data_IF_800534124049
#
_entry.id   IF_800534124049
#
_cell.length_a   1.000
_cell.length_b   1.000
_cell.length_c   1.000
_cell.angle_alpha   90.00
_cell.angle_beta   90.00
_cell.angle_gamma   90.00
#
_symmetry.space_group_name_H-M   'P 1'
#
loop_
_entity.id
_entity.type
_entity.pdbx_description
1 polymer ?
#
# COMPACT_ATOMS: atom_id res chain seq x y z
N UNK A 1 -16.70 -7.82 -11.41
CA UNK A 1 -16.24 -6.46 -10.17
C UNK A 1 -14.78 -5.64 -10.61
N UNK A 2 -15.01 -4.59 -10.82
CA UNK A 2 -13.92 -4.02 -11.37
C UNK A 2 -12.49 -4.20 -11.02
N UNK A 3 -11.17 -4.54 -11.83
CA UNK A 3 -10.14 -4.72 -11.44
C UNK A 3 -9.17 -3.59 -11.32
N UNK A 4 -9.52 -2.17 -10.65
CA UNK A 4 -8.89 -0.99 -10.77
C UNK A 4 -8.89 -0.67 -9.34
N UNK A 5 -8.01 0.52 -8.87
CA UNK A 5 -7.71 0.90 -7.20
C UNK A 5 -9.34 1.45 -6.98
N UNK A 6 -9.25 0.97 -5.81
CA UNK A 6 -10.52 0.96 -4.73
C UNK A 6 -10.18 2.68 -3.88
N UNK A 7 -11.30 2.54 -3.57
CA UNK A 7 -11.39 4.30 -2.29
C UNK A 7 -10.62 3.56 -1.26
N UNK A 8 -10.64 2.88 -0.76
CA UNK A 8 -9.86 2.00 0.25
C UNK A 8 -8.07 1.71 -0.43
N UNK A 9 -8.01 0.99 -1.47
CA UNK A 9 -6.69 1.12 -1.78
C UNK A 9 -5.67 2.22 -2.15
N UNK A 10 -6.60 3.54 -3.05
CA UNK A 10 -5.54 4.70 -2.62
C UNK A 10 -5.85 5.28 -1.42
N UNK A 11 -6.58 5.49 -0.21
CA UNK A 11 -6.00 6.03 1.05
C UNK A 11 -4.72 4.91 1.91
N UNK A 12 -4.86 4.08 1.25
CA UNK A 12 -3.45 3.40 1.89
C UNK A 12 -2.61 3.69 1.00
N UNK A 13 -2.39 4.06 -0.14
CA UNK A 13 -1.66 4.32 -0.96
C UNK A 13 -0.77 5.82 -0.59
N UNK A 14 -1.79 6.89 -0.22
CA UNK A 14 -1.94 7.96 0.23
C UNK A 14 -1.26 7.96 1.64
N UNK A 15 -1.37 6.96 2.33
CA UNK A 15 -0.64 6.95 3.39
C UNK A 15 0.90 6.38 3.81
N UNK A 16 0.68 5.99 2.85
CA UNK A 16 2.73 5.72 2.72
C UNK A 16 2.87 6.59 2.58
N UNK A 17 3.09 7.88 1.31
CA UNK A 17 3.24 8.47 0.83
C UNK A 17 3.22 9.90 2.04
N UNK A 18 2.42 9.93 2.71
CA UNK A 18 2.55 10.75 3.87
C UNK A 18 3.92 10.68 4.80
N UNK A 19 3.30 9.29 5.28
CA UNK A 19 4.38 8.46 5.71
C UNK A 19 5.92 8.20 5.42
N UNK A 20 5.98 8.50 4.27
CA UNK A 20 7.65 8.45 4.06
C UNK A 20 7.87 9.91 3.84
N UNK A 21 6.97 10.62 3.89
CA UNK A 21 7.42 12.52 3.60
C UNK A 21 6.39 13.39 4.55
N UNK A 22 6.47 13.06 6.29
CA UNK A 22 5.81 13.52 6.80
C UNK A 22 5.23 15.31 6.99
N UNK A 23 6.76 15.49 6.65
CA UNK A 23 6.47 17.29 6.66
C UNK A 23 6.38 17.83 5.38
N UNK A 24 5.99 16.89 4.45
CA UNK A 24 5.71 17.21 2.73
C UNK A 24 4.42 18.03 3.00
N UNK A 25 4.57 19.16 1.70
CA UNK A 25 3.67 20.09 1.37
C UNK A 25 2.62 19.19 0.36
N UNK A 26 1.00 19.57 0.17
CA UNK A 26 0.73 18.48 -0.53
C UNK A 26 0.88 18.52 -1.69
N UNK A 27 0.75 19.40 -2.72
CA UNK A 27 1.49 19.56 -3.73
C UNK A 27 2.72 18.70 -3.95
N UNK A 28 4.05 18.43 -3.35
CA UNK A 28 4.66 17.70 -2.85
C UNK A 28 4.39 16.14 -2.76
N UNK A 29 3.07 16.26 -1.62
CA UNK A 29 2.74 14.67 -1.51
C UNK A 29 2.27 14.12 -2.51
N UNK A 30 1.71 14.71 -3.56
CA UNK A 30 0.56 14.48 -4.54
C UNK A 30 1.67 14.29 -5.87
N UNK A 31 2.88 15.20 -6.17
CA UNK A 31 4.02 14.45 -6.66
C UNK A 31 4.33 13.72 -6.94
N UNK A 32 4.81 13.05 -5.67
CA UNK A 32 5.57 12.09 -4.99
C UNK A 32 4.48 10.52 -5.06
N UNK A 33 3.61 10.76 -5.33
CA UNK A 33 2.29 9.94 -4.97
C UNK A 33 2.12 9.22 -6.43
N UNK A 34 1.87 10.10 -7.36
CA UNK A 34 2.55 9.84 -8.58
C UNK A 34 3.83 8.78 -9.06
N UNK A 35 5.12 9.81 -8.78
CA UNK A 35 6.22 8.92 -9.26
C UNK A 35 6.25 7.51 -8.86
N UNK A 36 6.56 7.58 -6.87
CA UNK A 36 6.63 6.53 -6.40
C UNK A 36 5.49 5.31 -6.86
N UNK A 37 4.16 5.35 -7.08
CA UNK A 37 3.62 4.25 -7.88
C UNK A 37 3.38 3.97 -9.31
N UNK A 38 4.15 4.89 -10.05
CA UNK A 38 4.28 4.54 -11.30
C UNK A 38 5.58 3.47 -11.26
N UNK A 39 6.87 4.13 -10.69
CA UNK A 39 7.88 3.16 -10.56
C UNK A 39 8.02 1.74 -9.26
N UNK A 40 6.79 1.78 -8.84
CA UNK A 40 6.72 0.90 -7.72
C UNK A 40 7.36 -0.64 -8.27
N UNK A 41 7.88 -1.01 -7.51
CA UNK A 41 9.00 -2.36 -7.88
C UNK A 41 7.56 -3.28 -7.41
N UNK A 42 6.45 -3.66 -8.51
CA UNK A 42 5.05 -4.70 -8.26
C UNK A 42 5.96 -5.72 -8.83
N UNK A 43 5.87 -7.28 -8.03
CA UNK A 43 4.35 -7.12 -6.72
C UNK A 43 5.18 -7.27 -5.58
N UNK A 44 5.92 -5.78 -4.77
CA UNK A 44 6.10 -6.05 -3.49
C UNK A 44 5.10 -4.87 -3.02
N UNK A 45 4.71 -5.52 -1.82
CA UNK A 45 3.70 -4.84 -1.22
C UNK A 45 3.16 -3.70 -0.52
N UNK A 46 2.65 -3.08 -0.84
CA UNK A 46 2.24 -1.57 0.24
C UNK A 46 1.86 -2.06 1.73
N UNK A 47 2.94 -1.80 2.74
CA UNK A 47 2.68 -2.27 3.76
C UNK A 47 2.95 -0.48 4.46
N UNK A 48 1.78 -0.09 5.89
CA UNK A 48 1.88 0.94 6.43
C UNK A 48 2.58 0.89 7.79
N UNK A 49 4.10 0.53 7.39
CA UNK A 49 5.08 0.37 8.45
C UNK A 49 4.87 1.32 9.96
N UNK A 50 4.52 1.94 9.87
CA UNK A 50 3.97 3.44 11.07
C UNK A 50 3.56 2.89 12.25
N UNK A 51 2.78 1.60 12.57
CA UNK A 51 2.04 0.73 13.34
C UNK A 51 2.96 -0.21 13.82
N UNK A 52 4.56 0.11 13.66
CA UNK A 52 5.32 -1.30 13.67
C UNK A 52 6.29 -0.83 14.94
N UNK A 53 6.50 0.75 14.91
CA UNK A 53 7.62 0.90 16.01
C UNK A 53 7.22 0.33 17.30
N UNK A 54 7.72 -0.29 18.50
CA UNK A 54 7.75 -0.64 19.74
C UNK A 54 6.87 0.13 20.40
N UNK A 55 7.54 1.44 20.30
CA UNK A 55 6.94 2.52 21.00
C UNK A 55 5.90 3.54 20.38
N UNK A 56 5.16 3.38 19.77
CA UNK A 56 4.17 3.82 19.44
C UNK A 56 2.94 3.43 19.35
N UNK A 57 2.88 2.03 19.43
CA UNK A 57 2.04 0.90 19.74
C UNK A 57 1.83 0.96 21.18
N UNK A 58 2.75 1.30 21.69
CA UNK A 58 2.49 1.41 23.21
C UNK A 58 2.22 2.72 24.08
N UNK A 59 2.11 3.48 23.03
CA UNK A 59 1.36 5.49 23.39
C UNK A 59 -0.01 4.53 23.08
N UNK A 60 -0.89 4.02 22.12
CA UNK A 60 -2.06 3.59 21.91
C UNK A 60 -2.42 2.46 21.74
N UNK A 61 -1.92 2.09 23.12
CA UNK A 61 -3.00 1.14 23.62
C UNK A 61 -3.07 -0.67 22.65
N UNK A 62 -2.68 -0.65 22.01
CA UNK A 62 -3.27 -1.45 20.79
C UNK A 62 -2.27 -2.57 20.20
N UNK A 63 -1.95 -3.31 20.94
CA UNK A 63 -1.43 -4.24 21.25
C UNK A 63 -1.12 -4.98 20.11
N UNK A 64 -0.42 -5.98 19.18
CA UNK A 64 -0.74 -6.85 17.61
C UNK A 64 -0.57 -6.27 16.75
N UNK A 65 0.01 -5.48 15.92
CA UNK A 65 -0.20 -5.62 14.72
C UNK A 65 1.17 -5.51 14.11
N UNK A 66 2.19 -6.61 14.40
CA UNK A 66 2.96 -7.05 13.49
C UNK A 66 2.60 -7.96 12.65
N UNK A 67 2.25 -7.68 11.15
CA UNK A 67 2.39 -8.95 10.14
C UNK A 67 3.69 -9.80 10.10
N UNK A 68 3.05 -11.49 10.47
CA UNK A 68 4.49 -11.87 10.82
C UNK A 68 4.98 -12.44 9.44
N UNK A 69 6.12 -12.90 9.51
CA UNK A 69 6.82 -13.03 8.08
C UNK A 69 6.16 -14.19 7.38
N UNK A 70 5.71 -14.84 7.70
CA UNK A 70 4.94 -15.62 7.45
C UNK A 70 3.79 -15.24 6.48
N UNK A 71 2.89 -14.45 6.76
CA UNK A 71 1.67 -14.09 5.89
C UNK A 71 1.84 -12.72 4.75
N UNK A 72 3.24 -12.33 5.02
CA UNK A 72 3.57 -11.48 4.05
C UNK A 72 4.25 -12.47 2.66
N UNK A 73 4.97 -13.36 3.18
CA UNK A 73 5.38 -14.65 2.20
C UNK A 73 4.08 -15.34 1.56
N UNK A 74 3.07 -15.51 2.22
CA UNK A 74 1.79 -16.34 2.13
C UNK A 74 1.05 -15.10 0.73
N UNK A 75 1.41 -14.08 0.93
CA UNK A 75 1.12 -12.82 0.04
C UNK A 75 1.75 -12.58 -1.46
N UNK A 76 2.81 -12.68 -0.97
CA UNK A 76 4.15 -12.64 -2.27
C UNK A 76 3.85 -14.08 -3.04
N UNK A 77 3.65 -15.46 -2.34
CA UNK A 77 3.23 -16.17 -3.33
C UNK A 77 1.97 -16.84 -3.94
N UNK A 78 0.85 -15.91 -3.46
CA UNK A 78 -0.24 -16.19 -4.06
C UNK A 78 -0.74 -15.10 -5.68
N UNK A 79 0.63 -14.76 -6.48
CA UNK A 79 0.61 -14.13 -7.47
C UNK A 79 0.04 -13.22 -7.80
N UNK A 80 -0.30 -12.32 -6.63
CA UNK A 80 -0.67 -10.96 -6.50
C UNK A 80 -0.09 -9.41 -7.04
N UNK A 81 -0.72 -8.96 -8.48
CA UNK A 81 -0.19 -8.47 -8.85
C UNK A 81 0.37 -6.88 -8.79
N UNK A 82 -0.38 -6.29 -7.62
CA UNK A 82 -0.35 -5.03 -7.02
C UNK A 82 -0.68 -5.40 -5.50
N UNK A 83 -0.03 -5.96 -4.57
CA UNK A 83 -0.57 -6.11 -3.15
C UNK A 83 -0.34 -5.09 -2.37
N UNK A 84 -1.68 -4.38 -1.91
CA UNK A 84 -1.99 -3.53 -0.87
C UNK A 84 -3.07 -3.84 0.00
N UNK A 85 -1.94 -3.86 1.27
CA UNK A 85 -2.16 -4.88 2.56
C UNK A 85 -3.45 -3.76 3.12
N UNK A 86 -4.68 -4.25 3.77
CA UNK A 86 -5.72 -3.66 4.62
C UNK A 86 -4.55 -3.41 6.27
N UNK A 87 -5.07 -2.02 6.60
CA UNK A 87 -4.57 -2.23 8.41
C UNK A 87 -5.44 -2.45 9.27
N UNK A 88 -6.56 -3.27 9.00
CA UNK A 88 -7.56 -4.10 9.61
C UNK A 88 -7.63 -5.19 9.31
N UNK A 89 -6.95 -5.94 10.91
CA UNK A 89 -7.39 -7.51 11.45
C UNK A 89 -8.62 -8.29 10.57
N UNK A 90 -8.81 -9.57 10.38
CA UNK A 90 -7.23 -9.91 9.80
C UNK A 90 -6.66 -9.37 8.69
N UNK A 91 -5.17 -8.84 8.20
CA UNK A 91 -4.90 -8.38 6.71
C UNK A 91 -4.97 -8.98 5.76
N UNK A 92 -5.47 -8.23 5.05
CA UNK A 92 -5.79 -8.95 3.67
C UNK A 92 -5.04 -8.02 2.24
N UNK A 93 -4.99 -8.75 1.54
CA UNK A 93 -4.72 -7.76 0.05
C UNK A 93 -6.00 -6.90 -0.25
N UNK A 94 -6.16 -5.72 -0.46
CA UNK A 94 -7.26 -5.21 -0.87
C UNK A 94 -7.34 -5.14 -2.27
N UNK A 95 -6.37 -5.46 -3.03
CA UNK A 95 -6.17 -5.19 -4.32
C UNK A 95 -6.06 -6.56 -5.11
N UNK A 96 -6.49 -7.53 -4.50
CA UNK A 96 -6.93 -9.01 -5.37
C UNK A 96 -7.51 -9.08 -6.33
N UNK A 97 -7.89 -8.44 -6.62
CA UNK A 97 -8.45 -8.83 -8.04
C UNK A 97 -7.69 -7.53 -9.45
N UNK A 98 -6.99 -6.90 -8.88
CA UNK A 98 -6.71 -6.33 -10.47
C UNK A 98 -6.09 -7.61 -11.09
N UNK A 99 -5.94 -7.49 -12.25
CA UNK A 99 -5.50 -7.92 -13.25
C UNK A 99 -4.39 -7.33 -13.92
N UNK A 100 -4.22 -8.30 -15.16
CA UNK A 100 -2.82 -7.87 -15.65
C UNK A 100 -2.62 -6.23 -16.44
N UNK A 101 -4.14 -6.33 -17.23
CA UNK A 101 -4.80 -5.02 -17.95
C UNK A 101 -5.36 -3.90 -17.07
N UNK A 102 -5.86 -4.16 -15.87
CA UNK A 102 -5.71 -2.93 -14.91
C UNK A 102 -4.51 -2.35 -14.15
N UNK A 103 -3.56 -3.75 -14.02
CA UNK A 103 -1.97 -3.38 -14.08
C UNK A 103 -1.90 -2.36 -15.05
N UNK A 104 -1.61 -2.74 -15.42
CA UNK A 104 -1.05 -1.75 -16.84
C UNK A 104 -1.49 -0.48 -17.45
N UNK A 105 -3.77 -0.22 -17.49
CA UNK A 105 -3.77 0.81 -17.07
C UNK A 105 -3.51 1.93 -15.75
N UNK A 106 -3.23 1.28 -14.54
CA UNK A 106 -3.00 2.00 -13.31
C UNK A 106 -1.91 2.44 -13.81
N UNK A 107 -0.85 2.11 -14.15
CA UNK A 107 0.27 2.14 -14.49
C UNK A 107 0.89 3.25 -15.36
N UNK A 108 -0.15 3.26 -16.34
CA UNK A 108 -0.22 4.25 -17.33
C UNK A 108 -0.95 5.46 -16.91
N UNK A 109 -1.94 5.29 -16.29
CA UNK A 109 -2.59 6.72 -15.60
C UNK A 109 -1.38 7.23 -14.61
N UNK A 110 -0.38 6.49 -13.93
CA UNK A 110 0.57 7.16 -13.10
C UNK A 110 1.35 7.92 -13.72
N UNK A 111 1.87 7.61 -14.88
CA UNK A 111 3.25 8.10 -15.84
C UNK A 111 2.33 9.11 -16.09
N UNK A 112 1.22 9.66 -16.32
CA UNK A 112 1.02 10.58 -17.03
C UNK A 112 1.19 12.19 -15.82
N UNK A 113 1.67 12.01 -15.02
CA UNK A 113 1.39 13.26 -13.94
C UNK A 113 2.86 13.13 -12.96
#
# INVERSE_FOLDING_TARGET
MFGYLSGTILSIMATKICLLYPSGSLSFLLHKFFIIFSEWDWPKPILLEHLSTKEDLEKLGRIKLKLNSWQIKDIEREGNLMPVISTKYPEINSAKNINENGKKIIIDEMNKY
#
